data_IF_426356647270
#
_entry.id   IF_426356647270
#
_cell.length_a   1.000
_cell.length_b   1.000
_cell.length_c   1.000
_cell.angle_alpha   90.00
_cell.angle_beta   90.00
_cell.angle_gamma   90.00
#
_symmetry.space_group_name_H-M   'P 1'
#
loop_
_entity.id
_entity.type
_entity.pdbx_description
1 polymer ?
#
# COMPACT_ATOMS: atom_id res chain seq x y z
N UNK A 1 -3.05 -19.10 4.72
CA UNK A 1 -1.70 -18.61 3.90
C UNK A 1 -2.02 -16.83 4.37
N UNK A 2 -0.76 -16.48 5.31
CA UNK A 2 -0.76 -15.11 5.59
C UNK A 2 -0.37 -14.52 4.49
N UNK A 3 -0.85 -13.33 3.80
CA UNK A 3 -1.32 -12.82 2.80
C UNK A 3 -0.49 -11.51 2.56
N UNK A 4 0.66 -10.85 1.78
CA UNK A 4 1.21 -9.76 1.62
C UNK A 4 0.47 -10.04 0.16
N UNK A 5 -0.61 -9.01 0.26
CA UNK A 5 -1.04 -8.93 -0.47
C UNK A 5 -1.33 -8.29 -2.08
N UNK A 6 -0.24 -7.57 -2.32
CA UNK A 6 0.49 -7.13 -3.43
C UNK A 6 1.49 -6.61 -3.29
N UNK A 7 2.72 -6.82 -4.39
CA UNK A 7 3.88 -5.68 -4.82
C UNK A 7 3.55 -5.14 -6.16
N UNK A 8 3.76 -3.64 -6.34
CA UNK A 8 4.08 -3.19 -7.89
C UNK A 8 5.68 -2.19 -7.81
N UNK A 9 5.90 -2.25 -8.79
CA UNK A 9 6.96 -1.33 -9.42
C UNK A 9 6.18 0.07 -9.89
N UNK A 10 6.25 1.51 -9.66
CA UNK A 10 6.22 2.40 -10.27
C UNK A 10 7.34 2.49 -11.72
N UNK A 11 7.22 3.73 -12.53
CA UNK A 11 7.68 3.50 -12.97
C UNK A 11 9.35 4.34 -12.98
N UNK A 12 9.74 4.76 -11.79
CA UNK A 12 11.00 5.25 -10.92
C UNK A 12 11.68 3.85 -10.38
N UNK A 13 11.08 3.08 -10.45
CA UNK A 13 11.78 1.91 -9.91
C UNK A 13 11.40 1.84 -8.76
N UNK A 14 10.74 2.48 -7.79
CA UNK A 14 10.01 2.35 -6.33
C UNK A 14 8.78 1.36 -6.19
N UNK A 15 9.08 0.36 -4.87
CA UNK A 15 8.09 -0.47 -5.14
C UNK A 15 7.40 -0.18 -3.75
N UNK A 16 5.80 -0.56 -4.26
CA UNK A 16 5.16 -0.52 -2.79
C UNK A 16 4.10 -2.11 -2.59
N UNK A 17 3.99 -1.99 -1.49
CA UNK A 17 3.72 -3.25 -0.71
C UNK A 17 2.32 -2.59 -0.06
N UNK A 18 1.31 -3.77 -0.35
CA UNK A 18 0.65 -3.76 0.28
C UNK A 18 0.64 -4.84 1.79
N UNK A 19 0.69 -4.32 2.83
CA UNK A 19 0.54 -4.86 4.37
C UNK A 19 -0.60 -5.44 4.82
N UNK A 20 -1.21 -5.99 4.39
CA UNK A 20 -2.60 -6.95 4.96
C UNK A 20 -2.49 -6.56 6.58
N UNK A 21 -1.15 -7.62 7.24
CA UNK A 21 -1.59 -7.41 8.53
C UNK A 21 -1.26 -6.73 8.89
N UNK A 22 -0.30 -5.74 8.47
CA UNK A 22 0.05 -3.98 9.06
C UNK A 22 -1.37 -3.61 8.81
N UNK A 23 -2.03 -3.28 7.99
CA UNK A 23 -3.13 -2.32 7.72
C UNK A 23 -2.55 -1.24 6.96
N UNK A 24 -1.52 -1.55 6.15
CA UNK A 24 -0.66 -0.35 5.71
C UNK A 24 -0.18 -0.66 4.34
N UNK A 25 -0.05 0.75 3.81
CA UNK A 25 0.86 0.75 2.38
C UNK A 25 1.97 1.09 2.48
N UNK A 26 3.13 0.22 1.79
CA UNK A 26 4.90 0.94 2.60
C UNK A 26 5.31 0.84 1.00
N UNK A 27 5.54 2.11 0.65
CA UNK A 27 6.75 2.90 -0.07
C UNK A 27 8.37 2.52 -0.24
N UNK A 28 9.28 1.61 -0.70
CA UNK A 28 10.99 1.74 -0.79
C UNK A 28 10.95 2.46 -2.28
N UNK A 29 11.86 3.53 -1.87
CA UNK A 29 12.30 3.57 -2.88
C UNK A 29 13.42 3.16 -3.12
N UNK A 30 13.68 3.25 -4.82
CA UNK A 30 14.60 2.74 -5.57
C UNK A 30 15.97 2.50 -4.76
N UNK A 31 16.13 0.83 -4.46
CA UNK A 31 17.68 1.12 -3.88
C UNK A 31 17.73 1.09 -2.39
N UNK A 32 16.54 1.27 -1.97
CA UNK A 32 16.65 1.44 0.31
C UNK A 32 16.19 0.22 0.24
N UNK A 33 16.32 -0.13 1.26
CA UNK A 33 15.59 -1.26 2.16
C UNK A 33 15.09 -0.76 3.65
N UNK A 34 15.06 0.86 3.65
CA UNK A 34 13.97 1.57 4.46
C UNK A 34 12.38 1.32 4.04
N UNK A 35 11.75 1.41 4.14
CA UNK A 35 10.02 1.17 3.78
C UNK A 35 9.30 2.38 4.67
N UNK A 36 8.90 3.25 3.80
CA UNK A 36 8.07 4.62 4.05
C UNK A 36 6.52 4.05 4.33
N UNK A 37 6.10 3.92 5.66
CA UNK A 37 4.05 3.71 5.44
C UNK A 37 3.78 5.62 4.83
N UNK A 38 3.06 5.07 3.77
CA UNK A 38 1.67 6.29 2.78
C UNK A 38 0.84 6.24 2.76
N UNK A 39 0.37 4.93 3.46
CA UNK A 39 -1.30 4.49 3.41
C UNK A 39 -1.57 4.19 4.78
N UNK A 40 -2.65 4.24 5.27
CA UNK A 40 -3.10 3.14 6.73
C UNK A 40 -2.46 3.81 7.94
N UNK A 41 -2.73 5.31 7.80
CA UNK A 41 -1.55 5.82 9.31
C UNK A 41 -2.77 6.09 10.11
N UNK A 42 -4.24 5.98 9.59
CA UNK A 42 -4.80 6.95 10.20
C UNK A 42 -4.71 8.51 10.71
N UNK A 43 -4.11 8.75 10.12
CA UNK A 43 -4.12 10.88 10.43
C UNK A 43 -5.34 11.08 8.88
N UNK A 44 -5.71 12.51 9.16
CA UNK A 44 -6.39 13.18 8.35
C UNK A 44 -6.07 13.15 7.00
N UNK A 45 -4.72 13.02 6.91
CA UNK A 45 -4.06 12.68 5.43
C UNK A 45 -4.22 11.19 4.58
N UNK A 46 -4.27 10.14 5.61
CA UNK A 46 -4.32 8.90 4.97
C UNK A 46 -5.47 8.17 5.62
N UNK A 47 -6.65 7.40 4.53
CA UNK A 47 -7.04 6.63 5.49
C UNK A 47 -6.57 5.38 6.12
N UNK A 48 -6.98 5.40 7.58
CA UNK A 48 -7.46 3.75 8.44
C UNK A 48 -8.17 2.42 7.53
N UNK A 49 -6.92 1.43 7.17
CA UNK A 49 -6.98 0.12 6.75
C UNK A 49 -7.72 -0.69 7.27
N UNK A 50 -8.80 -1.39 6.59
CA UNK A 50 -8.74 -2.44 7.48
C UNK A 50 -8.00 -4.09 7.24
N UNK A 51 -7.81 -4.39 6.04
CA UNK A 51 -7.30 -5.37 5.12
C UNK A 51 -6.89 -5.00 3.80
N UNK A 52 -5.73 -4.43 3.67
CA UNK A 52 -5.39 -3.92 2.14
C UNK A 52 -5.01 -5.12 1.12
N UNK A 53 -5.78 -5.19 0.10
CA UNK A 53 -5.33 -6.44 -0.52
C UNK A 53 -4.62 -6.18 -2.07
N UNK A 54 -5.09 -5.30 -2.38
CA UNK A 54 -4.60 -4.62 -3.99
C UNK A 54 -4.20 -3.39 -3.77
N UNK A 55 -3.05 -3.17 -4.96
CA UNK A 55 -2.63 -2.03 -4.86
C UNK A 55 -2.48 -1.64 -6.49
N UNK A 56 -3.18 -0.39 -7.21
CA UNK A 56 -2.49 0.10 -8.61
C UNK A 56 -2.24 1.47 -9.06
N UNK A 57 -1.70 1.51 -9.92
CA UNK A 57 -1.41 2.92 -10.21
C UNK A 57 -2.24 3.29 -11.25
N UNK A 58 -2.54 4.61 -11.66
CA UNK A 58 -3.24 5.07 -12.99
C UNK A 58 -1.83 5.45 -14.00
N UNK A 59 -2.60 6.17 -15.46
CA UNK A 59 -1.33 6.94 -15.49
C UNK A 59 -0.35 7.83 -15.26
N UNK A 60 -1.21 8.94 -14.25
CA UNK A 60 -1.01 9.93 -13.88
C UNK A 60 0.07 9.24 -12.32
N UNK A 61 0.28 8.15 -11.95
CA UNK A 61 0.57 7.84 -10.73
C UNK A 61 0.16 8.33 -9.53
N UNK A 62 -1.45 8.41 -9.52
CA UNK A 62 -2.33 8.04 -8.78
C UNK A 62 -2.73 6.87 -8.23
N UNK A 63 -2.26 6.32 -6.57
CA UNK A 63 -2.51 5.37 -6.12
C UNK A 63 -3.52 5.04 -5.80
N UNK A 64 -4.02 4.00 -5.97
CA UNK A 64 -5.50 2.83 -5.48
C UNK A 64 -5.05 1.81 -4.62
N UNK A 65 -6.07 2.00 -3.66
CA UNK A 65 -6.06 0.36 -2.94
C UNK A 65 -6.72 -0.45 -2.32
N UNK A 66 -7.22 -1.45 -2.66
CA UNK A 66 -8.40 -1.99 -2.52
C UNK A 66 -8.35 -2.75 -0.83
N UNK A 67 -9.14 -1.93 -0.21
CA UNK A 67 -9.47 -1.86 1.25
C UNK A 67 -10.26 -3.21 1.11
N UNK A 68 -10.65 -4.49 1.91
CA UNK A 68 -11.17 -5.69 1.44
C UNK A 68 -11.66 -6.29 2.82
N UNK A 69 -12.15 -5.20 3.82
CA UNK A 69 -12.77 -6.03 4.68
C UNK A 69 -13.90 -4.74 5.61
N UNK A 70 -15.11 -4.73 4.94
CA UNK A 70 -16.28 -4.20 6.27
C UNK A 70 -17.26 -5.40 6.10
N UNK A 71 -16.37 -6.12 7.44
CA UNK A 71 -17.33 -6.64 7.95
C UNK A 71 -18.41 -5.88 9.09
N UNK A 72 -19.52 -5.69 8.16
CA UNK A 72 -20.46 -4.33 9.17
C UNK A 72 -20.90 -5.22 10.22
#
# INVERSE_FOLDING_TARGET
MDHPSQIIQDQYGNLYVADANQKRVVMFCVNSTVGNVIVGTGTTSTPTLANPTGIAFDSDLNLYVSDGNLNE
#
